data_IF_876539006803
#
_entry.id   IF_876539006803
#
_cell.length_a   1.000
_cell.length_b   1.000
_cell.length_c   1.000
_cell.angle_alpha   90.00
_cell.angle_beta   90.00
_cell.angle_gamma   90.00
#
_symmetry.space_group_name_H-M   'P 1'
#
loop_
_entity.id
_entity.type
_entity.pdbx_description
1 polymer ?
#
# COMPACT_ATOMS: atom_id res chain seq x y z
N UNK A 1 -22.04 -5.68 -7.12
CA UNK A 1 -21.11 -6.80 -5.66
C UNK A 1 -20.20 -4.76 -5.87
N UNK A 2 -19.35 -4.43 -5.01
CA UNK A 2 -18.45 -3.97 -4.81
C UNK A 2 -16.92 -4.07 -5.61
N UNK A 3 -16.82 -4.08 -6.19
CA UNK A 3 -15.28 -4.72 -6.95
C UNK A 3 -14.27 -4.38 -6.05
N UNK A 4 -13.81 -5.52 -4.79
CA UNK A 4 -12.19 -5.37 -4.17
C UNK A 4 -11.33 -5.03 -5.49
N UNK A 5 -10.30 -4.10 -4.36
CA UNK A 5 -8.93 -3.80 -5.50
C UNK A 5 -7.85 -3.69 -4.51
N UNK A 6 -6.99 -3.92 -4.83
CA UNK A 6 -5.68 -4.60 -4.08
C UNK A 6 -4.95 -2.57 -4.05
N UNK A 7 -4.70 -2.45 -2.71
CA UNK A 7 -4.17 -0.68 -2.32
C UNK A 7 -2.82 -1.46 -1.88
N UNK A 8 -1.67 -0.46 -1.87
CA UNK A 8 -0.04 -0.45 -1.15
C UNK A 8 0.15 0.20 -0.61
N UNK A 9 0.58 -0.36 0.42
CA UNK A 9 0.41 0.31 2.00
C UNK A 9 2.24 0.85 2.09
N UNK A 10 2.11 2.31 2.65
CA UNK A 10 3.59 2.68 2.57
C UNK A 10 3.46 3.20 4.39
N UNK A 11 4.53 3.07 4.84
CA UNK A 11 4.64 3.90 6.50
C UNK A 11 5.61 4.08 6.61
N UNK A 12 6.06 4.96 8.12
CA UNK A 12 7.08 5.28 8.13
C UNK A 12 7.37 4.80 9.86
N UNK A 13 8.29 5.52 10.66
CA UNK A 13 8.41 5.64 12.15
C UNK A 13 8.37 6.92 12.58
N UNK A 14 9.59 7.39 11.62
CA UNK A 14 9.95 9.32 11.48
C UNK A 14 9.40 10.09 10.21
N UNK A 15 9.65 11.31 11.04
CA UNK A 15 9.20 12.41 10.03
C UNK A 15 10.48 12.03 8.68
N UNK A 16 11.79 12.36 10.11
CA UNK A 16 12.92 11.86 8.74
C UNK A 16 13.34 10.79 8.39
N UNK A 17 12.30 9.73 8.74
CA UNK A 17 12.86 8.61 7.14
C UNK A 17 12.09 8.56 6.29
N UNK A 18 12.53 7.71 5.02
CA UNK A 18 11.97 7.43 4.32
C UNK A 18 10.34 6.78 4.18
N UNK A 19 9.22 7.04 3.26
CA UNK A 19 8.26 6.81 3.83
C UNK A 19 8.50 4.73 2.80
N UNK A 20 8.34 3.73 3.46
CA UNK A 20 8.67 2.48 2.98
C UNK A 20 7.32 1.28 2.40
N UNK A 21 7.38 0.77 2.00
CA UNK A 21 6.69 -0.37 1.07
C UNK A 21 6.62 -0.90 2.54
N UNK A 22 4.95 -1.27 3.16
CA UNK A 22 5.24 -2.68 4.53
C UNK A 22 3.99 -3.17 4.20
N UNK A 23 3.52 -3.51 2.87
CA UNK A 23 3.01 -4.40 1.79
C UNK A 23 1.16 -3.94 1.37
N UNK A 24 0.84 -4.70 1.33
CA UNK A 24 -0.67 -4.52 0.83
C UNK A 24 -2.37 -5.05 1.19
N UNK A 25 -3.27 -4.44 1.20
CA UNK A 25 -4.66 -4.47 1.52
C UNK A 25 -5.33 -4.42 0.44
N UNK A 26 -6.54 -5.44 0.60
CA UNK A 26 -7.65 -5.53 -0.49
C UNK A 26 -8.72 -4.32 -0.09
N UNK A 27 -10.03 -3.77 -0.59
CA UNK A 27 -10.95 -3.24 -0.46
C UNK A 27 -11.31 -2.43 -1.35
N UNK A 28 -12.79 -1.94 -0.38
CA UNK A 28 -13.80 -1.76 -1.74
C UNK A 28 -13.40 -0.58 -2.16
N UNK A 29 -13.39 0.42 -1.23
CA UNK A 29 -12.90 1.87 -1.85
C UNK A 29 -11.52 2.22 -0.85
N UNK A 30 -11.31 3.64 -1.17
CA UNK A 30 -9.89 4.24 -0.17
C UNK A 30 -10.56 4.08 1.50
N UNK A 31 -11.64 4.46 2.10
CA UNK A 31 -12.05 4.49 3.32
C UNK A 31 -11.99 3.39 3.65
N UNK A 32 -12.31 2.36 3.43
CA UNK A 32 -11.78 0.89 3.40
C UNK A 32 -10.67 0.75 3.90
N UNK A 33 -10.22 1.12 2.47
CA UNK A 33 -8.69 1.01 2.42
C UNK A 33 -7.60 1.15 3.66
N UNK A 34 -8.13 2.58 3.80
CA UNK A 34 -7.43 3.25 4.84
C UNK A 34 -7.63 2.61 6.61
N UNK A 35 -8.93 2.19 6.83
CA UNK A 35 -9.01 1.56 8.28
C UNK A 35 -8.72 0.38 8.00
N UNK A 36 -8.37 -0.57 7.25
CA UNK A 36 -7.75 -1.61 6.93
C UNK A 36 -6.25 -1.83 7.26
N UNK A 37 -5.94 -0.70 6.61
CA UNK A 37 -4.21 -0.51 6.48
C UNK A 37 -3.89 -0.35 8.17
N UNK A 38 -4.65 0.77 9.14
CA UNK A 38 -4.61 1.02 10.03
C UNK A 38 -4.42 -0.31 11.15
N UNK A 39 -5.31 -0.87 11.02
CA UNK A 39 -5.55 -2.20 11.71
C UNK A 39 -4.72 -3.39 11.52
N UNK A 40 -4.41 -3.49 10.27
CA UNK A 40 -3.66 -4.24 9.78
C UNK A 40 -1.86 -4.52 10.53
N UNK A 41 -1.70 -2.69 10.81
CA UNK A 41 -0.28 -2.24 10.22
C UNK A 41 -0.50 -1.68 11.95
N UNK A 42 -0.73 -1.53 13.08
CA UNK A 42 -1.12 -1.12 14.04
C UNK A 42 0.00 -1.55 14.99
N UNK A 43 1.10 -2.16 14.94
CA UNK A 43 2.09 -2.88 15.24
C UNK A 43 3.48 -2.32 15.89
N UNK A 44 3.39 -1.23 15.15
CA UNK A 44 4.39 -0.35 15.05
C UNK A 44 4.46 1.03 15.40
N UNK A 45 5.04 1.94 16.39
CA UNK A 45 5.00 3.52 15.97
C UNK A 45 4.88 3.99 15.04
N UNK A 46 4.05 4.34 14.00
CA UNK A 46 4.17 4.50 12.71
C UNK A 46 3.72 6.30 12.58
N UNK A 47 4.24 7.31 12.60
CA UNK A 47 4.38 8.62 12.32
C UNK A 47 3.37 9.27 11.41
N UNK A 48 3.36 8.32 9.81
CA UNK A 48 2.50 8.35 9.25
C UNK A 48 2.44 6.74 8.04
N UNK A 49 0.94 7.03 7.60
CA UNK A 49 0.87 5.66 6.80
C UNK A 49 -0.05 6.33 5.61
N UNK A 50 0.02 5.65 4.22
CA UNK A 50 -0.21 6.18 3.17
C UNK A 50 -0.72 4.90 2.58
N UNK A 51 -2.09 4.72 1.85
CA UNK A 51 -2.11 4.00 0.99
C UNK A 51 -2.24 4.38 -0.32
N UNK A 52 -2.45 3.44 -1.53
CA UNK A 52 -2.31 3.85 -2.82
C UNK A 52 -3.07 2.79 -3.76
N UNK A 53 -4.21 3.03 -4.66
CA UNK A 53 -4.41 1.68 -5.39
C UNK A 53 -3.29 1.35 -6.13
N UNK A 54 -3.19 -0.08 -6.21
CA UNK A 54 -2.43 -0.33 -6.97
C UNK A 54 -2.38 -0.17 -8.62
N UNK A 55 -3.65 -0.02 -9.07
CA UNK A 55 -3.78 0.26 -10.23
C UNK A 55 -3.30 1.62 -11.03
N UNK A 56 -2.85 2.78 -9.56
CA UNK A 56 -2.19 3.80 -9.80
C UNK A 56 -0.36 3.79 -9.70
N UNK A 57 0.48 2.73 -9.50
CA UNK A 57 1.47 2.26 -9.12
C UNK A 57 1.94 2.51 -10.83
N UNK A 58 2.56 3.12 -11.67
CA UNK A 58 2.76 2.48 -13.05
C UNK A 58 4.67 2.22 -12.45
N UNK A 59 5.05 1.20 -13.08
CA UNK A 59 5.94 0.13 -13.01
C UNK A 59 6.91 0.66 -14.11
N UNK A 60 7.72 1.23 -13.80
CA UNK A 60 8.83 1.25 -14.90
C UNK A 60 9.52 -0.30 -14.97
N UNK A 61 9.52 -1.25 -15.47
CA UNK A 61 10.59 -2.22 -16.19
C UNK A 61 11.20 -1.90 -17.78
N UNK A 62 12.27 -2.56 -16.93
CA UNK A 62 13.06 -3.12 -18.66
C UNK A 62 12.45 -3.98 -19.57
N UNK A 63 12.34 -3.79 -20.47
CA UNK A 63 11.30 -4.54 -21.37
C UNK A 63 11.62 -5.92 -21.38
N UNK A 64 10.62 -6.57 -21.61
CA UNK A 64 10.09 -7.57 -21.29
C UNK A 64 10.28 -8.25 -19.54
N UNK A 65 10.45 -7.37 -18.36
CA UNK A 65 10.29 -7.96 -16.81
C UNK A 65 8.89 -7.74 -16.59
N UNK A 66 8.39 -8.74 -16.24
CA UNK A 66 7.10 -8.08 -15.29
C UNK A 66 6.92 -7.55 -14.04
N UNK A 67 6.62 -6.84 -13.47
CA UNK A 67 6.80 -6.50 -12.13
C UNK A 67 6.38 -7.50 -10.86
N UNK A 68 7.58 -7.70 -9.66
CA UNK A 68 7.27 -8.65 -9.07
C UNK A 68 6.55 -8.66 -7.81
N UNK A 69 5.28 -7.12 -7.84
CA UNK A 69 4.10 -7.04 -6.99
C UNK A 69 3.24 -8.36 -7.28
N UNK A 70 3.27 -9.47 -6.32
CA UNK A 70 2.26 -10.07 -6.47
C UNK A 70 1.74 -11.21 -6.99
N UNK A 71 1.91 -12.57 -6.43
CA UNK A 71 1.73 -13.69 -6.92
C UNK A 71 0.69 -14.13 -5.81
#
# INVERSE_FOLDING_TARGET
>A
MPSIRVYEVFARKDHGEELKHVGSVNAADDELARTYAWSVYDEESWVEMCVVPREAVIPVTAHGKIPVWGN
#
